data_IF_095343446636
#
_entry.id   IF_095343446636
#
_cell.length_a   1.000
_cell.length_b   1.000
_cell.length_c   1.000
_cell.angle_alpha   90.00
_cell.angle_beta   90.00
_cell.angle_gamma   90.00
#
_symmetry.space_group_name_H-M   'P 1'
#
loop_
_entity.id
_entity.type
_entity.pdbx_description
1 polymer ?
#
# COMPACT_ATOMS: atom_id res chain seq x y z
N UNK A 1 -8.68 12.41 -19.37
CA UNK A 1 -8.34 11.71 -18.83
C UNK A 1 -9.30 11.47 -17.24
N UNK A 2 -9.96 10.53 -16.94
CA UNK A 2 -10.83 10.00 -15.79
C UNK A 2 -10.18 9.97 -14.52
N UNK A 3 -10.27 10.76 -13.94
CA UNK A 3 -10.12 11.24 -12.63
C UNK A 3 -10.89 10.05 -11.83
N UNK A 4 -10.31 9.35 -11.24
CA UNK A 4 -11.04 8.35 -10.51
C UNK A 4 -11.72 8.91 -9.24
N UNK A 5 -13.34 9.76 -9.33
CA UNK A 5 -14.35 10.32 -8.59
C UNK A 5 -14.73 8.88 -8.07
N UNK A 6 -14.12 8.05 -7.42
CA UNK A 6 -14.90 6.92 -6.78
C UNK A 6 -14.49 7.72 -4.66
N UNK A 7 -15.29 8.69 -4.52
CA UNK A 7 -15.67 9.18 -3.49
C UNK A 7 -16.64 8.69 -2.85
N UNK A 8 -15.90 6.74 -2.48
CA UNK A 8 -17.25 6.27 -1.95
C UNK A 8 -16.18 5.38 -0.57
N UNK A 9 -16.27 6.18 0.55
CA UNK A 9 -15.93 5.35 1.74
C UNK A 9 -15.81 4.21 2.21
N UNK A 10 -16.57 3.72 1.62
CA UNK A 10 -16.84 2.21 1.06
C UNK A 10 -15.66 1.45 0.60
N UNK A 11 -14.96 2.19 -0.66
CA UNK A 11 -14.40 1.75 -1.19
C UNK A 11 -12.56 1.60 -0.95
N UNK A 12 -12.71 2.35 -0.27
CA UNK A 12 -11.39 2.50 0.77
C UNK A 12 -11.13 2.75 2.52
N UNK A 13 -12.31 2.07 3.15
CA UNK A 13 -12.44 1.67 4.22
C UNK A 13 -11.32 1.92 5.30
N UNK A 14 -9.91 1.76 4.69
CA UNK A 14 -8.55 1.41 5.80
C UNK A 14 -7.64 2.63 4.57
N UNK A 15 -8.06 3.58 4.37
CA UNK A 15 -6.88 4.60 3.30
C UNK A 15 -5.57 4.15 3.08
N UNK A 16 -5.80 3.41 2.00
CA UNK A 16 -4.75 2.32 1.61
C UNK A 16 -3.85 3.07 1.17
N UNK A 17 -4.46 3.83 -0.15
CA UNK A 17 -3.53 4.62 -0.99
C UNK A 17 -3.09 6.10 -0.08
N UNK A 18 -3.69 6.52 0.92
CA UNK A 18 -3.02 7.14 2.02
C UNK A 18 -1.88 7.46 2.78
N UNK A 19 -2.15 5.64 3.25
CA UNK A 19 -0.99 4.80 3.74
C UNK A 19 0.24 4.25 3.39
N UNK A 20 -0.01 4.08 1.53
CA UNK A 20 0.99 3.85 0.41
C UNK A 20 1.64 5.03 -0.10
N UNK A 21 0.97 6.74 -0.29
CA UNK A 21 1.74 7.45 0.17
C UNK A 21 2.39 7.92 0.94
N UNK A 22 2.25 7.92 2.23
CA UNK A 22 3.03 8.13 3.72
C UNK A 22 4.04 7.17 3.23
N UNK A 23 4.00 6.42 3.40
CA UNK A 23 5.24 5.41 3.52
C UNK A 23 6.25 5.66 2.50
N UNK A 24 5.71 6.09 0.85
CA UNK A 24 6.34 6.13 0.13
C UNK A 24 6.98 7.70 0.00
N UNK A 25 5.98 9.01 0.89
CA UNK A 25 7.42 9.40 1.29
C UNK A 25 8.32 9.42 2.34
N UNK A 26 7.83 8.45 3.38
CA UNK A 26 8.79 8.05 4.83
C UNK A 26 10.21 7.26 3.78
N UNK A 27 10.02 6.08 3.09
CA UNK A 27 11.15 6.19 2.32
C UNK A 27 12.08 7.07 1.56
N UNK A 28 11.64 7.76 0.40
CA UNK A 28 11.80 8.88 -0.23
C UNK A 28 12.93 10.15 1.03
N UNK A 29 12.01 9.91 2.24
CA UNK A 29 12.82 11.21 3.33
C UNK A 29 13.75 10.58 3.85
N UNK A 30 14.16 9.46 3.83
CA UNK A 30 15.30 8.10 4.51
C UNK A 30 14.75 7.88 5.86
N UNK A 31 13.72 8.04 6.73
CA UNK A 31 12.84 7.19 7.74
C UNK A 31 12.71 6.39 7.81
N UNK A 32 12.53 5.34 6.86
CA UNK A 32 12.46 4.09 6.32
C UNK A 32 13.49 3.38 5.39
N UNK A 33 14.05 2.82 5.89
CA UNK A 33 15.36 2.12 5.02
C UNK A 33 14.96 0.16 4.63
N UNK A 34 14.16 0.10 5.24
CA UNK A 34 13.88 -1.68 5.02
C UNK A 34 12.92 -1.80 3.96
N UNK A 35 12.47 -0.79 3.35
CA UNK A 35 11.08 -0.55 2.40
C UNK A 35 11.93 0.44 1.14
N UNK A 36 11.71 -0.19 -0.13
CA UNK A 36 12.17 0.80 -1.23
C UNK A 36 10.68 0.95 -1.94
N UNK A 37 11.17 2.31 -2.71
CA UNK A 37 10.08 2.49 -3.52
C UNK A 37 9.60 1.40 -4.83
N UNK A 38 10.57 0.44 -4.98
CA UNK A 38 10.70 -0.32 -6.07
C UNK A 38 9.79 -1.57 -5.80
N UNK A 39 9.66 -1.75 -4.46
CA UNK A 39 8.98 -3.11 -3.69
C UNK A 39 7.47 -2.52 -3.28
N UNK A 40 7.84 -0.83 -2.86
CA UNK A 40 6.01 0.22 -2.67
C UNK A 40 5.22 -0.26 -3.83
N UNK A 41 5.78 -0.12 -5.19
CA UNK A 41 5.35 -0.18 -6.51
C UNK A 41 4.81 -2.08 -6.90
N UNK A 42 5.92 -2.62 -7.06
CA UNK A 42 5.22 -3.62 -6.57
C UNK A 42 3.94 -4.37 -5.79
N UNK A 43 4.07 -3.76 -4.60
CA UNK A 43 2.77 -4.38 -3.46
C UNK A 43 1.34 -3.42 -4.29
N UNK A 44 1.44 -2.45 -4.67
CA UNK A 44 0.54 -1.99 -5.45
C UNK A 44 0.34 -2.35 -6.83
N UNK A 45 0.80 -2.85 -7.30
CA UNK A 45 0.75 -3.63 -8.58
C UNK A 45 0.31 -4.98 -8.52
N UNK A 46 0.62 -5.82 -7.32
CA UNK A 46 0.05 -7.07 -7.16
C UNK A 46 -1.45 -6.58 -6.54
N UNK A 47 -1.72 -5.85 -5.71
CA UNK A 47 -2.80 -5.76 -5.11
C UNK A 47 -4.36 -4.87 -6.37
N UNK A 48 -3.44 -4.38 -7.12
CA UNK A 48 -4.46 -3.88 -8.83
C UNK A 48 -4.34 -5.04 -9.37
N UNK A 49 -3.49 -5.71 -9.49
CA UNK A 49 -3.84 -7.06 -10.80
C UNK A 49 -4.37 -7.90 -10.25
N UNK A 50 -4.03 -8.68 -8.83
CA UNK A 50 -4.59 -9.67 -8.31
C UNK A 50 -5.47 -9.43 -7.26
N UNK A 51 -5.31 -8.38 -6.64
CA UNK A 51 -6.43 -8.09 -5.30
C UNK A 51 -5.26 -8.72 -3.82
N UNK A 52 -4.30 -8.96 -4.25
CA UNK A 52 -3.92 -9.48 -3.15
C UNK A 52 -2.58 -9.34 -3.18
N UNK A 53 -1.55 -9.28 -2.13
CA UNK A 53 0.34 -9.05 -2.35
C UNK A 53 0.86 -10.47 -1.73
N UNK A 54 1.86 -10.79 -2.02
CA UNK A 54 2.39 -12.07 -1.46
C UNK A 54 3.66 -11.62 -1.01
N UNK A 55 3.88 -11.78 0.38
CA UNK A 55 4.95 -10.95 0.91
C UNK A 55 6.53 -12.26 0.84
N UNK A 56 5.71 -13.45 1.40
CA UNK A 56 6.03 -14.61 1.56
C UNK A 56 5.60 -15.45 0.72
N UNK A 57 5.99 -16.67 0.29
CA UNK A 57 5.42 -17.80 -0.13
C UNK A 57 4.62 -18.79 0.64
N UNK A 58 3.39 -18.43 -0.09
CA UNK A 58 2.03 -19.27 0.69
C UNK A 58 0.91 -18.00 1.60
N UNK A 59 1.47 -16.59 2.06
CA UNK A 59 1.08 -15.96 2.65
C UNK A 59 0.67 -14.74 1.85
N UNK A 60 -0.96 -15.42 1.81
CA UNK A 60 -1.61 -13.53 1.04
C UNK A 60 -2.10 -12.58 1.96
N UNK A 61 -1.92 -10.97 1.66
CA UNK A 61 -2.36 -9.78 2.60
C UNK A 61 -2.91 -9.43 1.31
N UNK A 62 -4.20 -9.20 1.80
CA UNK A 62 -5.17 -8.51 0.86
C UNK A 62 -4.73 -6.55 1.73
N UNK A 63 -5.66 -5.69 0.90
CA UNK A 63 -5.71 -4.49 1.00
C UNK A 63 -5.70 -3.78 2.37
N UNK A 64 -6.47 -4.65 3.53
CA UNK A 64 -6.71 -4.44 4.71
C UNK A 64 -4.63 -4.70 5.82
N UNK A 65 -4.36 -5.80 5.23
CA UNK A 65 -3.52 -6.37 6.39
C UNK A 65 -2.15 -5.53 5.34
N UNK A 66 -2.14 -5.23 3.86
CA UNK A 66 -1.08 -4.21 3.26
C UNK A 66 -1.57 -2.46 4.83
N UNK A 67 -2.48 -2.10 4.57
CA UNK A 67 -2.92 -0.65 5.16
C UNK A 67 -2.21 -1.17 6.67
N UNK A 68 -2.68 -2.18 7.41
CA UNK A 68 -2.16 -2.10 8.85
C UNK A 68 -0.44 -2.24 8.98
N UNK A 69 -0.15 -2.95 7.78
CA UNK A 69 1.63 -3.09 7.79
C UNK A 69 2.04 -1.65 7.26
N UNK A 70 1.73 -0.99 6.99
CA UNK A 70 2.25 0.31 6.52
C UNK A 70 2.13 1.41 7.64
N UNK A 71 0.68 1.12 8.18
CA UNK A 71 0.55 2.08 9.45
C UNK A 71 1.07 1.74 10.54
N UNK A 72 2.25 0.41 10.65
CA UNK A 72 3.04 -0.11 11.85
C UNK A 72 4.17 0.70 10.93
N UNK A 73 4.58 0.63 10.37
CA UNK A 73 5.71 1.42 9.53
C UNK A 73 5.67 2.81 9.15
N UNK A 74 4.47 3.71 9.74
CA UNK A 74 4.58 5.05 9.59
C UNK A 74 4.67 5.72 11.19
N UNK A 75 5.19 4.93 12.45
CA UNK A 75 5.11 4.93 13.42
C UNK A 75 6.71 5.36 14.00
#
# INVERSE_FOLDING_TARGET
>A
MQVLTCNDASLDRHNLGAHLVAAYLNVKSQKISFLTVERLKSIWHDLYTYGYYTPVAGTRWYAKDVAEYLQRTET
#
